data_IF_128283757890
#
_entry.id   IF_128283757890
#
_cell.length_a   1.000
_cell.length_b   1.000
_cell.length_c   1.000
_cell.angle_alpha   90.00
_cell.angle_beta   90.00
_cell.angle_gamma   90.00
#
_symmetry.space_group_name_H-M   'P 1'
#
loop_
_entity.id
_entity.type
_entity.pdbx_description
1 polymer ?
#
# COMPACT_ATOMS: atom_id res chain seq x y z
N UNK A 1 13.42 48.62 -52.23
CA UNK A 1 12.65 47.10 -51.46
C UNK A 1 13.64 46.80 -50.61
N UNK A 2 12.36 46.86 -49.57
CA UNK A 2 13.48 46.44 -48.07
C UNK A 2 12.38 45.88 -47.46
N UNK A 3 12.75 44.28 -47.55
CA UNK A 3 11.30 43.74 -46.34
C UNK A 3 12.76 42.64 -45.98
N UNK A 4 12.64 42.16 -44.87
CA UNK A 4 12.55 41.25 -43.80
C UNK A 4 13.94 41.21 -43.17
N UNK A 5 13.81 41.41 -41.91
CA UNK A 5 15.16 41.02 -40.78
C UNK A 5 14.66 41.03 -39.49
N UNK A 6 13.04 42.02 -39.03
CA UNK A 6 13.09 41.85 -37.55
C UNK A 6 11.26 40.83 -37.70
N UNK A 7 10.96 40.92 -38.79
CA UNK A 7 9.59 39.58 -38.84
C UNK A 7 9.96 38.57 -38.90
N UNK A 8 11.54 37.84 -38.79
CA UNK A 8 11.65 36.53 -38.98
C UNK A 8 12.42 36.38 -37.59
N UNK A 9 12.93 37.46 -36.95
CA UNK A 9 13.53 36.99 -35.27
C UNK A 9 12.24 36.79 -34.47
N UNK A 10 11.29 37.68 -34.49
CA UNK A 10 10.26 37.35 -33.94
C UNK A 10 8.95 36.25 -34.06
N UNK A 11 9.12 35.88 -35.17
CA UNK A 11 8.17 34.57 -35.44
C UNK A 11 9.13 32.96 -34.73
N UNK A 12 10.44 33.40 -34.83
CA UNK A 12 11.47 32.21 -34.52
C UNK A 12 11.31 32.14 -32.74
N UNK A 13 11.11 33.45 -32.65
CA UNK A 13 11.43 33.53 -30.76
C UNK A 13 10.22 33.21 -30.57
N UNK A 14 8.84 33.47 -30.91
CA UNK A 14 7.29 33.18 -30.76
C UNK A 14 7.03 31.40 -30.72
N UNK A 15 7.82 30.86 -31.62
CA UNK A 15 7.76 29.62 -31.53
C UNK A 15 8.57 28.68 -30.88
N UNK A 16 9.49 29.37 -30.55
CA UNK A 16 10.32 28.37 -29.41
C UNK A 16 9.65 28.94 -27.96
N UNK A 17 9.76 30.09 -27.71
CA UNK A 17 8.98 30.00 -26.61
C UNK A 17 7.56 28.95 -25.98
N UNK A 18 7.17 29.08 -27.17
CA UNK A 18 5.64 27.76 -27.19
C UNK A 18 6.05 26.60 -27.22
N UNK A 19 7.36 26.33 -27.71
CA UNK A 19 7.73 24.80 -27.48
C UNK A 19 7.83 24.85 -25.68
N UNK A 20 8.49 25.83 -25.29
CA UNK A 20 9.01 25.53 -23.81
C UNK A 20 8.12 25.79 -22.72
N UNK A 21 7.49 26.32 -23.01
CA UNK A 21 5.86 26.03 -22.47
C UNK A 21 5.17 25.11 -22.65
N UNK A 22 4.89 24.18 -24.07
CA UNK A 22 4.36 22.65 -24.20
C UNK A 22 5.12 21.84 -23.20
N UNK A 23 6.47 21.74 -23.40
CA UNK A 23 7.58 20.34 -22.32
C UNK A 23 7.20 21.09 -21.46
N UNK A 24 6.90 21.67 -20.49
CA UNK A 24 6.11 21.82 -19.26
C UNK A 24 5.39 20.83 -18.67
N UNK A 25 4.81 19.67 -18.86
CA UNK A 25 4.26 18.54 -18.14
C UNK A 25 4.50 18.44 -16.92
N UNK A 26 3.28 18.57 -15.85
CA UNK A 26 3.39 18.33 -14.98
C UNK A 26 4.29 17.41 -14.44
N UNK A 27 5.42 17.46 -14.00
CA UNK A 27 6.22 16.37 -13.18
C UNK A 27 5.84 16.04 -11.98
N UNK A 28 4.59 15.59 -12.29
CA UNK A 28 3.90 14.70 -10.42
C UNK A 28 5.19 14.30 -9.83
N UNK A 29 5.25 14.26 -8.63
CA UNK A 29 6.28 13.30 -8.07
C UNK A 29 5.66 12.04 -7.91
N UNK A 30 6.04 11.03 -8.36
CA UNK A 30 6.61 9.86 -8.44
C UNK A 30 5.93 9.55 -7.07
N UNK A 31 6.60 10.19 -6.14
CA UNK A 31 6.12 9.49 -4.71
C UNK A 31 4.62 9.96 -4.72
N UNK A 32 3.76 10.96 -5.07
CA UNK A 32 3.21 11.55 -4.27
C UNK A 32 1.82 10.87 -5.10
N UNK A 33 2.35 10.03 -6.57
CA UNK A 33 1.07 8.99 -6.78
C UNK A 33 1.50 7.99 -6.76
N UNK A 34 1.94 7.42 -5.91
CA UNK A 34 2.27 6.04 -5.05
C UNK A 34 1.37 6.22 -3.93
N UNK A 35 1.43 7.10 -3.37
CA UNK A 35 0.88 7.64 -2.05
C UNK A 35 -1.05 7.76 -2.17
N UNK A 36 -1.03 8.13 -3.17
CA UNK A 36 -2.34 8.55 -3.67
C UNK A 36 -3.17 7.12 -3.81
N UNK A 37 -2.44 6.32 -5.21
CA UNK A 37 -2.72 5.03 -5.36
C UNK A 37 -2.83 4.15 -4.39
N UNK A 38 -1.83 3.89 -3.01
CA UNK A 38 -2.16 3.47 -1.92
C UNK A 38 -3.47 3.74 -1.17
N UNK A 39 -3.36 4.98 -0.80
CA UNK A 39 -4.67 5.53 -0.46
C UNK A 39 -6.10 5.16 -1.24
N UNK A 40 -5.88 5.33 -2.46
CA UNK A 40 -6.78 4.67 -2.53
C UNK A 40 -7.33 3.27 -2.65
N UNK A 41 -6.52 2.41 -2.79
CA UNK A 41 -6.49 0.88 -2.26
C UNK A 41 -7.26 0.87 -0.91
N UNK A 42 -6.93 1.42 -0.16
CA UNK A 42 -7.06 1.30 1.30
C UNK A 42 -8.81 2.30 1.49
N UNK A 43 -8.98 2.99 0.56
CA UNK A 43 -10.14 3.21 0.64
C UNK A 43 -11.38 2.04 0.38
N UNK A 44 -10.93 1.60 -0.98
CA UNK A 44 -11.81 0.38 -1.44
C UNK A 44 -12.01 -0.85 -0.63
N UNK A 45 -10.78 -1.01 0.04
CA UNK A 45 -10.56 -2.24 0.82
C UNK A 45 -11.53 -2.38 2.14
N UNK A 46 -11.77 -1.06 2.67
CA UNK A 46 -12.67 -0.55 4.13
C UNK A 46 -14.20 -0.53 3.51
N UNK A 47 -14.30 0.34 1.92
CA UNK A 47 -15.78 0.14 1.42
C UNK A 47 -16.16 -1.61 1.19
N UNK A 48 -15.26 -2.36 0.10
CA UNK A 48 -15.73 -3.73 -0.23
C UNK A 48 -15.63 -4.58 1.31
N UNK A 49 -15.40 -4.48 2.35
CA UNK A 49 -15.02 -4.72 3.83
C UNK A 49 -16.66 -4.77 4.49
N UNK A 50 -16.93 -3.65 4.29
CA UNK A 50 -17.91 -3.04 4.49
C UNK A 50 -19.56 -3.57 3.66
N UNK A 51 -19.23 -3.72 2.92
CA UNK A 51 -19.89 -4.15 2.06
C UNK A 51 -20.02 -5.71 1.50
N UNK A 52 -19.86 -6.27 2.55
CA UNK A 52 -19.50 -7.81 2.31
C UNK A 52 -18.73 -8.63 1.24
N UNK A 53 -18.06 -7.82 0.49
CA UNK A 53 -17.47 -8.00 -0.68
C UNK A 53 -15.82 -8.90 -0.43
N UNK A 54 -15.45 -9.33 0.40
CA UNK A 54 -14.13 -10.11 0.88
C UNK A 54 -13.60 -10.01 -0.37
N UNK A 55 -13.67 -10.83 -1.14
CA UNK A 55 -12.94 -11.41 -2.14
C UNK A 55 -12.42 -10.02 -3.00
N UNK A 56 -13.00 -8.76 -3.24
CA UNK A 56 -12.61 -7.55 -3.27
C UNK A 56 -11.80 -7.29 -2.82
N UNK A 57 -11.84 -7.04 -0.93
CA UNK A 57 -11.28 -6.55 -0.36
C UNK A 57 -9.70 -7.06 -0.03
N UNK A 58 -10.22 -8.27 0.24
CA UNK A 58 -8.57 -8.83 -0.32
C UNK A 58 -7.68 -8.73 -1.49
N UNK A 59 -8.23 -8.50 -2.80
CA UNK A 59 -7.79 -7.67 -3.48
C UNK A 59 -6.80 -6.42 -3.64
N UNK A 60 -7.27 -5.60 -3.43
CA UNK A 60 -7.49 -4.44 -2.47
C UNK A 60 -6.27 -4.37 -2.30
N UNK A 61 -6.15 -5.59 -0.85
CA UNK A 61 -5.11 -5.20 0.06
C UNK A 61 -3.70 -5.84 -0.67
N UNK A 62 -3.59 -7.41 -1.46
CA UNK A 62 -3.04 -7.12 -1.77
C UNK A 62 -2.09 -6.61 -3.04
N UNK A 63 -2.72 -5.33 -3.76
CA UNK A 63 -1.94 -4.48 -3.95
C UNK A 63 -1.74 -3.53 -3.61
N UNK A 64 -1.75 -3.42 -2.00
CA UNK A 64 -0.97 -2.42 -1.37
C UNK A 64 0.48 -3.30 -0.74
N UNK A 65 0.44 -4.79 -0.81
CA UNK A 65 1.21 -5.79 -0.81
C UNK A 65 2.61 -6.08 -1.69
N UNK A 66 1.55 -5.85 -3.01
CA UNK A 66 2.30 -5.89 -4.03
C UNK A 66 2.90 -4.20 -4.52
N UNK A 67 2.84 -3.22 -4.38
CA UNK A 67 2.90 -2.23 -4.06
C UNK A 67 4.03 -1.69 -3.01
N UNK A 68 4.63 -2.43 -2.21
CA UNK A 68 5.57 -2.18 -1.02
C UNK A 68 6.76 -3.48 -1.42
N UNK A 69 6.10 -4.03 -1.96
CA UNK A 69 7.47 -5.53 -2.98
C UNK A 69 8.26 -4.95 -4.43
N UNK A 70 7.51 -3.77 -4.51
CA UNK A 70 8.27 -2.93 -6.03
C UNK A 70 9.20 -1.83 -5.02
N UNK A 71 8.07 -1.26 -3.80
CA UNK A 71 9.13 -0.15 -3.20
C UNK A 71 10.19 -1.27 -2.62
N UNK A 72 10.52 -1.75 -2.36
CA UNK A 72 11.33 -2.87 -1.29
C UNK A 72 12.43 -3.01 -2.39
N UNK A 73 11.85 -3.61 -3.66
CA UNK A 73 12.99 -4.29 -4.59
C UNK A 73 13.51 -2.73 -5.01
N UNK A 74 13.13 -1.32 -4.71
CA UNK A 74 13.65 -0.27 -5.44
C UNK A 74 14.40 0.32 -4.79
N UNK A 75 14.14 0.17 -3.21
CA UNK A 75 15.28 0.64 -1.96
C UNK A 75 16.35 0.05 -2.07
N UNK A 76 15.92 -1.98 -2.12
CA UNK A 76 17.42 -2.37 -2.30
C UNK A 76 18.48 -2.12 -3.21
N UNK A 77 17.48 -1.90 -4.47
CA UNK A 77 18.50 -1.45 -5.76
C UNK A 77 19.60 -0.04 -5.98
N UNK A 78 18.43 0.59 -5.38
CA UNK A 78 19.12 2.21 -4.92
C UNK A 78 19.99 2.12 -3.52
N UNK A 79 19.65 1.69 -2.69
CA UNK A 79 20.26 1.50 -1.69
C UNK A 79 21.81 1.25 -1.61
N UNK A 80 22.43 0.60 -2.83
CA UNK A 80 23.59 0.24 -2.85
C UNK A 80 24.17 1.70 -3.58
N UNK A 81 23.73 2.73 -4.07
CA UNK A 81 24.04 3.67 -4.82
C UNK A 81 23.33 5.06 -4.12
N UNK A 82 24.49 5.58 -2.76
CA UNK A 82 24.40 6.35 -1.60
C UNK A 82 22.99 7.61 -1.79
N UNK A 83 22.54 7.82 -0.38
CA UNK A 83 21.06 8.44 -0.49
C UNK A 83 20.59 9.28 -0.89
N UNK A 84 19.82 9.52 -1.88
CA UNK A 84 18.95 10.69 -1.90
C UNK A 84 17.70 10.95 -1.28
N UNK A 85 17.11 12.05 -0.69
CA UNK A 85 15.80 12.30 -0.16
C UNK A 85 14.87 11.56 -0.85
N UNK A 86 15.01 11.18 -1.81
CA UNK A 86 14.50 10.09 -2.72
C UNK A 86 13.74 8.77 -2.35
N UNK A 87 14.66 8.22 -1.97
CA UNK A 87 15.21 6.85 -1.64
C UNK A 87 14.24 6.65 0.04
N UNK A 88 14.68 8.16 0.90
CA UNK A 88 14.32 7.84 2.21
C UNK A 88 12.69 7.97 2.28
N UNK A 89 12.13 8.95 1.29
CA UNK A 89 10.59 8.90 0.68
C UNK A 89 10.32 7.38 0.66
N UNK A 90 11.04 6.90 -0.46
CA UNK A 90 10.31 5.73 -0.91
C UNK A 90 9.93 4.09 0.51
N UNK A 91 11.07 4.66 0.82
CA UNK A 91 11.59 4.01 2.22
C UNK A 91 10.53 3.90 3.18
N UNK A 92 9.89 5.32 3.41
CA UNK A 92 8.69 5.69 4.31
C UNK A 92 7.69 5.37 4.18
N UNK A 93 7.30 5.16 2.45
CA UNK A 93 5.95 5.04 2.41
C UNK A 93 5.98 3.31 1.74
N UNK A 94 7.42 2.53 1.48
CA UNK A 94 7.16 1.19 1.46
C UNK A 94 6.60 0.53 3.02
N UNK A 95 7.55 0.80 4.32
CA UNK A 95 7.01 0.78 5.23
C UNK A 95 5.21 1.32 5.82
N UNK A 96 5.15 2.32 5.54
CA UNK A 96 3.59 2.96 5.49
C UNK A 96 2.70 1.54 4.87
N UNK A 97 3.24 0.96 3.77
CA UNK A 97 2.51 0.45 2.35
C UNK A 97 2.31 -0.94 3.42
N UNK A 98 3.23 -1.93 4.02
CA UNK A 98 3.90 -2.97 4.86
C UNK A 98 2.64 -2.89 5.88
N UNK A 99 2.64 -1.92 6.51
CA UNK A 99 2.00 -1.44 7.93
C UNK A 99 0.63 -1.33 7.49
N UNK A 100 0.10 -0.66 6.80
CA UNK A 100 -1.30 -0.77 6.02
C UNK A 100 -1.93 -2.29 6.06
N UNK A 101 -0.93 -3.20 5.35
CA UNK A 101 -1.45 -4.28 4.33
C UNK A 101 -1.37 -5.52 5.77
N UNK A 102 -0.56 -5.22 6.73
CA UNK A 102 -1.01 -5.91 7.87
C UNK A 102 -2.12 -5.60 8.49
N UNK A 103 -2.53 -4.43 8.87
CA UNK A 103 -3.55 -3.93 9.61
C UNK A 103 -4.68 -4.72 8.66
N UNK A 104 -4.80 -4.54 7.79
CA UNK A 104 -6.16 -4.82 6.74
C UNK A 104 -6.32 -6.37 6.75
N UNK A 105 -4.97 -6.71 7.22
CA UNK A 105 -5.39 -8.37 7.19
C UNK A 105 -5.77 -9.04 8.38
N UNK A 106 -5.46 -7.87 9.70
CA UNK A 106 -5.66 -8.29 10.93
C UNK A 106 -7.44 -7.66 11.23
N UNK A 107 -7.65 -6.69 10.37
CA UNK A 107 -9.18 -6.33 10.04
C UNK A 107 -9.91 -7.64 9.42
N UNK A 108 -9.63 -7.52 8.52
CA UNK A 108 -10.05 -9.18 7.93
C UNK A 108 -10.73 -10.14 9.06
N UNK A 109 -9.20 -10.66 9.65
CA UNK A 109 -9.54 -11.75 10.63
C UNK A 109 -10.14 -11.70 11.89
N UNK A 110 -10.10 -9.98 12.14
CA UNK A 110 -11.39 -9.47 12.93
C UNK A 110 -12.98 -9.42 12.46
N UNK A 111 -13.25 -9.49 11.21
CA UNK A 111 -14.56 -9.35 10.39
C UNK A 111 -14.77 -10.86 10.02
N UNK A 112 -14.24 -11.89 9.89
CA UNK A 112 -14.90 -13.55 10.08
C UNK A 112 -14.41 -13.63 11.22
N UNK A 113 -14.26 -13.02 12.79
CA UNK A 113 -14.22 -13.87 13.96
C UNK A 113 -15.92 -13.22 14.46
N UNK A 114 -15.79 -12.33 14.16
CA UNK A 114 -17.41 -11.37 14.17
C UNK A 114 -18.42 -12.19 13.63
N UNK A 115 -18.19 -12.49 12.02
CA UNK A 115 -18.92 -13.62 11.22
C UNK A 115 -19.17 -15.06 11.35
N UNK A 116 -18.30 -14.75 12.77
CA UNK A 116 -18.31 -17.09 13.45
C UNK A 116 -17.73 -17.55 11.95
N UNK A 117 -16.68 -16.82 11.17
CA UNK A 117 -16.10 -18.24 10.74
C UNK A 117 -14.31 -18.20 11.11
N UNK A 118 -14.45 -19.12 12.10
CA UNK A 118 -13.12 -19.18 12.67
C UNK A 118 -12.29 -19.56 11.89
N UNK A 119 -12.23 -20.07 10.56
CA UNK A 119 -11.17 -20.97 9.90
C UNK A 119 -10.36 -19.69 9.13
N UNK A 120 -11.30 -18.91 8.95
CA UNK A 120 -10.82 -17.86 7.99
C UNK A 120 -10.17 -16.57 8.88
N UNK A 121 -10.90 -16.59 9.98
CA UNK A 121 -10.34 -15.68 10.94
C UNK A 121 -8.47 -16.00 11.17
N UNK A 122 -8.55 -17.14 11.47
CA UNK A 122 -7.63 -17.86 11.71
C UNK A 122 -6.14 -17.65 10.74
N UNK A 123 -6.49 -17.62 9.39
CA UNK A 123 -5.80 -17.89 7.94
C UNK A 123 -5.53 -16.51 7.82
N UNK A 124 -6.39 -15.29 8.02
CA UNK A 124 -5.93 -14.13 7.67
C UNK A 124 -4.71 -13.62 9.05
N UNK A 125 -5.01 -14.10 10.32
CA UNK A 125 -4.12 -14.10 11.12
C UNK A 125 -2.70 -14.01 11.41
N UNK A 126 -2.65 -15.84 10.95
CA UNK A 126 -1.41 -16.50 10.54
C UNK A 126 -0.61 -15.91 8.94
N UNK A 127 -1.06 -15.62 7.80
CA UNK A 127 -0.86 -14.45 7.50
C UNK A 127 0.26 -13.95 7.75
N UNK A 128 -0.77 -12.54 8.75
CA UNK A 128 0.17 -12.08 9.21
C UNK A 128 1.18 -12.37 9.97
N UNK A 129 1.23 -13.32 10.87
CA UNK A 129 2.80 -14.09 11.66
C UNK A 129 3.60 -14.65 10.62
N UNK A 130 3.37 -14.94 9.53
CA UNK A 130 3.94 -15.77 8.41
C UNK A 130 4.58 -13.98 7.65
N UNK A 131 4.21 -13.71 7.44
CA UNK A 131 4.65 -12.16 6.68
C UNK A 131 5.12 -11.22 7.32
N UNK A 132 5.31 -11.29 7.83
CA UNK A 132 5.74 -9.57 8.36
C UNK A 132 6.29 -9.75 9.11
N UNK A 133 7.35 -10.23 9.64
CA UNK A 133 8.58 -11.24 10.03
C UNK A 133 9.66 -10.04 10.53
N UNK A 134 9.92 -8.50 9.59
CA UNK A 134 10.82 -7.69 10.09
C UNK A 134 10.66 -7.27 11.01
N UNK A 135 11.75 -6.81 12.19
CA UNK A 135 11.54 -6.02 13.37
C UNK A 135 10.90 -4.96 13.42
N UNK A 136 10.81 -4.40 12.87
CA UNK A 136 10.18 -3.25 12.47
C UNK A 136 8.57 -3.04 12.49
N UNK A 137 7.39 -4.54 12.46
CA UNK A 137 6.54 -5.07 11.86
C UNK A 137 6.20 -5.99 12.86
N UNK A 138 6.80 -5.96 14.07
CA UNK A 138 6.82 -7.31 15.71
C UNK A 138 4.78 -6.84 16.06
N UNK A 139 4.85 -5.48 16.24
CA UNK A 139 4.06 -5.38 16.56
C UNK A 139 2.66 -6.28 16.20
N UNK A 140 2.20 -5.62 14.80
CA UNK A 140 1.33 -6.17 13.90
C UNK A 140 1.20 -7.63 14.32
N UNK A 141 2.45 -8.91 14.06
CA UNK A 141 2.75 -10.30 14.20
C UNK A 141 2.36 -10.24 15.68
N UNK A 142 2.18 -9.79 16.78
CA UNK A 142 1.75 -9.84 18.35
C UNK A 142 0.75 -9.10 18.63
N UNK A 143 0.15 -8.76 17.63
CA UNK A 143 -1.68 -8.68 17.52
C UNK A 143 -1.95 -9.81 16.93
N UNK A 144 -1.87 -10.34 15.71
CA UNK A 144 -2.26 -11.34 15.13
C UNK A 144 -1.91 -12.52 16.15
N UNK A 145 -0.81 -12.47 16.59
CA UNK A 145 -0.73 -13.80 16.89
C UNK A 145 -1.48 -14.38 18.55
N UNK A 146 -1.83 -12.89 19.44
CA UNK A 146 -2.80 -12.75 20.37
C UNK A 146 -4.20 -13.50 19.89
N UNK A 147 -4.39 -12.42 18.45
CA UNK A 147 -6.19 -13.25 18.21
C UNK A 147 -6.21 -14.31 17.89
N UNK A 148 -4.91 -15.23 17.70
CA UNK A 148 -5.01 -16.75 17.03
C UNK A 148 -5.16 -16.97 18.80
N UNK A 149 -4.88 -16.82 19.79
CA UNK A 149 -4.90 -17.67 21.32
C UNK A 149 -6.32 -17.21 21.45
N UNK A 150 -6.46 -16.24 21.32
CA UNK A 150 -8.39 -15.94 21.39
C UNK A 150 -8.94 -16.57 21.11
N UNK A 151 -9.07 -16.90 19.01
CA UNK A 151 -9.67 -17.71 18.80
C UNK A 151 -9.75 -19.05 18.87
N UNK A 152 -8.44 -19.91 19.44
CA UNK A 152 -8.52 -20.81 19.88
C UNK A 152 -9.42 -21.15 20.86
N UNK A 153 -9.28 -20.19 22.40
CA UNK A 153 -10.36 -20.51 23.50
C UNK A 153 -11.59 -20.51 23.21
N UNK A 154 -11.70 -19.64 22.32
CA UNK A 154 -13.23 -19.80 21.92
C UNK A 154 -13.91 -20.93 21.26
N UNK A 155 -12.93 -21.27 20.60
CA UNK A 155 -13.00 -23.20 19.89
C UNK A 155 -13.21 -24.28 20.70
N UNK A 156 -12.55 -23.68 22.08
CA UNK A 156 -12.76 -25.41 22.47
C UNK A 156 -14.09 -25.95 23.26
N UNK A 157 -14.53 -27.02 22.70
CA UNK A 157 -15.94 -27.61 23.50
C UNK A 157 -15.42 -27.29 24.87
N UNK A 158 -16.45 -26.64 26.21
CA UNK A 158 -16.56 -26.86 27.02
C UNK A 158 -16.60 -28.41 27.25
N UNK A 159 -16.35 -28.85 28.23
CA UNK A 159 -16.57 -30.23 29.35
C UNK A 159 -17.34 -29.87 29.72
N UNK A 160 -18.36 -31.03 28.36
CA UNK A 160 -19.58 -31.63 29.06
C UNK A 160 -19.69 -32.09 30.44
N UNK A 161 -20.01 -31.14 31.43
CA UNK A 161 -20.11 -31.82 32.74
C UNK A 161 -20.70 -33.01 32.69
N UNK A 162 -20.36 -34.54 32.68
CA UNK A 162 -21.03 -35.40 32.85
C UNK A 162 -21.73 -35.80 33.85
N UNK A 163 -23.30 -35.73 34.74
CA UNK A 163 -23.43 -35.70 35.66
C UNK A 163 -24.06 -37.46 35.78
#
# INVERSE_FOLDING_TARGET
MKISGHHVFYRTAGVIALFVLIMSGCAADPYQRRADVMKDHVENFYTHLKANRVAAAVHENEQIEAMADQMADTVRKQGQLQGTSQLEREFALMKTARGTAAQNWIALGQYFAIKQQPEKARASYQRVVDTYTNPTERTYREQAARALNDLEILSEPSPSSTH
#
